data_IF_235380106398
#
_entry.id   IF_235380106398
#
_cell.length_a   1.000
_cell.length_b   1.000
_cell.length_c   1.000
_cell.angle_alpha   90.00
_cell.angle_beta   90.00
_cell.angle_gamma   90.00
#
_symmetry.space_group_name_H-M   'P 1'
#
loop_
_entity.id
_entity.type
_entity.pdbx_description
1 polymer ?
#
# COMPACT_ATOMS: atom_id res chain seq x y z
N UNK A 1 -11.47 1.06 3.96
CA UNK A 1 -10.81 2.06 3.19
C UNK A 1 -11.08 2.88 2.51
N UNK A 2 -12.07 3.98 3.52
CA UNK A 2 -12.42 5.39 2.98
C UNK A 2 -11.15 6.37 2.55
N UNK A 3 -10.13 6.02 3.66
CA UNK A 3 -9.20 7.27 3.46
C UNK A 3 -8.44 6.94 2.31
N UNK A 4 -8.46 5.91 1.53
CA UNK A 4 -7.94 5.55 0.27
C UNK A 4 -8.73 5.40 -0.68
N UNK A 5 -9.78 5.76 -0.31
CA UNK A 5 -10.41 6.06 -1.62
C UNK A 5 -10.47 7.54 -2.25
N UNK A 6 -10.47 7.80 -1.11
CA UNK A 6 -10.69 9.42 -1.11
C UNK A 6 -9.71 10.25 -0.72
N UNK A 7 -8.47 9.73 -0.34
CA UNK A 7 -7.24 10.79 -0.60
C UNK A 7 -6.43 10.76 -1.45
N UNK A 8 -5.45 11.31 -1.30
CA UNK A 8 -3.98 11.57 -2.26
C UNK A 8 -3.23 9.61 -2.14
N UNK A 9 -2.85 9.21 -3.38
CA UNK A 9 -2.58 7.72 -3.22
C UNK A 9 -1.98 7.48 -4.52
N UNK A 10 -0.97 6.64 -4.31
CA UNK A 10 -0.06 5.47 -5.37
C UNK A 10 -0.44 4.30 -5.08
N UNK A 11 -0.50 3.74 -6.40
CA UNK A 11 -1.03 2.24 -6.03
C UNK A 11 0.64 1.43 -7.00
N UNK A 12 0.62 0.26 -6.47
CA UNK A 12 1.47 -0.55 -7.14
C UNK A 12 2.93 -0.90 -5.90
N UNK A 13 3.75 -1.78 -5.78
CA UNK A 13 4.17 -2.08 -5.04
C UNK A 13 6.16 -1.36 -5.20
N UNK A 14 6.32 -0.69 -6.51
CA UNK A 14 7.51 0.13 -6.57
C UNK A 14 7.10 1.80 -5.68
N UNK A 15 6.04 1.99 -6.58
CA UNK A 15 5.38 3.00 -5.97
C UNK A 15 5.16 3.46 -4.40
N UNK A 16 4.50 2.60 -3.81
CA UNK A 16 4.56 2.20 -2.44
C UNK A 16 5.72 2.38 -1.70
N UNK A 17 6.39 1.25 -2.05
CA UNK A 17 8.03 1.54 -1.89
C UNK A 17 8.52 2.76 -1.58
N UNK A 18 8.32 3.31 -2.80
CA UNK A 18 9.29 4.48 -2.85
C UNK A 18 8.63 6.05 -2.11
N UNK A 19 7.07 5.80 -1.60
CA UNK A 19 6.46 6.75 -0.89
C UNK A 19 7.12 6.57 0.79
N UNK A 20 7.09 5.31 1.08
CA UNK A 20 7.65 4.77 2.78
C UNK A 20 9.12 5.44 2.21
N UNK A 21 9.70 4.98 1.50
CA UNK A 21 11.37 5.22 1.63
C UNK A 21 11.54 6.97 1.48
N UNK A 22 10.98 7.55 1.02
CA UNK A 22 10.94 9.30 0.58
C UNK A 22 10.15 10.20 1.71
N UNK A 23 9.39 9.39 3.23
CA UNK A 23 8.47 10.05 3.90
C UNK A 23 7.07 10.44 3.47
N UNK A 24 7.10 9.99 2.33
CA UNK A 24 5.76 10.41 1.81
C UNK A 24 4.12 9.79 2.30
N UNK A 25 4.62 8.69 2.67
CA UNK A 25 3.17 7.58 2.82
C UNK A 25 2.92 8.40 4.58
N UNK A 26 1.64 8.50 4.56
CA UNK A 26 0.84 8.57 5.90
C UNK A 26 0.81 7.15 6.51
N UNK A 27 0.61 6.11 4.94
CA UNK A 27 -0.21 4.90 5.63
C UNK A 27 0.11 3.65 4.41
N UNK A 28 0.08 2.52 4.57
CA UNK A 28 0.20 1.60 4.02
C UNK A 28 -0.31 0.24 3.87
N UNK A 29 -1.15 0.12 2.49
CA UNK A 29 -2.21 -0.64 2.31
C UNK A 29 -1.47 -1.83 2.07
N UNK A 30 -1.59 -3.27 1.96
CA UNK A 30 -1.07 -4.54 1.40
C UNK A 30 -1.94 -5.37 1.21
N UNK A 31 -1.53 -6.57 0.15
CA UNK A 31 -3.34 -7.09 -0.12
C UNK A 31 -2.80 -8.07 0.90
N UNK A 32 -3.69 -9.02 0.96
CA UNK A 32 -3.09 -10.36 1.92
C UNK A 32 -3.12 -11.54 1.23
N UNK A 33 -3.36 -11.68 0.04
CA UNK A 33 -3.70 -12.57 -0.92
C UNK A 33 -2.11 -12.18 -1.65
N UNK A 34 -1.46 -11.14 -1.89
CA UNK A 34 -0.07 -11.00 -3.09
C UNK A 34 0.99 -11.72 -2.07
N UNK A 35 1.95 -12.27 -3.19
CA UNK A 35 3.26 -12.69 -3.03
C UNK A 35 3.95 -12.03 -1.79
N UNK A 36 4.59 -12.75 -0.70
CA UNK A 36 5.08 -12.10 0.28
C UNK A 36 7.07 -11.33 -0.25
N UNK A 37 7.04 -12.26 -1.25
CA UNK A 37 8.47 -11.44 -1.80
C UNK A 37 8.07 -10.11 -2.73
N UNK A 38 7.16 -9.66 -2.49
CA UNK A 38 6.69 -8.16 -2.83
C UNK A 38 6.33 -6.93 -1.89
N UNK A 39 5.88 -8.24 -0.90
CA UNK A 39 5.27 -7.14 0.34
C UNK A 39 6.12 -7.21 1.12
N UNK A 40 6.63 -8.22 1.72
CA UNK A 40 7.44 -8.40 3.03
C UNK A 40 8.36 -7.05 3.00
N UNK A 41 9.65 -7.00 1.64
CA UNK A 41 10.19 -5.78 1.84
C UNK A 41 9.24 -4.59 1.91
N UNK A 42 8.54 -4.30 1.80
CA UNK A 42 7.81 -3.05 2.09
C UNK A 42 7.26 -2.83 3.74
N UNK A 43 7.06 -4.41 3.82
CA UNK A 43 6.27 -4.30 5.58
C UNK A 43 7.82 -3.78 6.52
N UNK A 44 8.66 -4.52 6.31
CA UNK A 44 9.58 -4.05 6.89
C UNK A 44 10.03 -2.50 6.99
N UNK A 45 10.55 -2.07 5.88
CA UNK A 45 10.87 -0.80 5.65
C UNK A 45 9.52 0.10 6.30
N UNK A 46 8.64 -0.28 6.02
CA UNK A 46 7.39 1.00 7.22
C UNK A 46 7.53 0.45 8.68
N UNK A 47 7.77 -0.66 8.89
CA UNK A 47 8.23 -0.91 10.19
C UNK A 47 9.26 0.12 10.52
N UNK A 48 10.49 0.14 9.85
CA UNK A 48 11.62 0.86 10.12
C UNK A 48 11.21 1.98 10.26
N UNK A 49 10.37 2.76 9.47
CA UNK A 49 9.74 4.17 9.35
C UNK A 49 9.34 5.03 9.76
N UNK A 50 7.81 3.53 10.75
CA UNK A 50 6.81 3.68 11.31
C UNK A 50 5.81 4.31 11.07
N UNK A 51 6.11 3.43 9.89
CA UNK A 51 4.07 3.76 8.69
C UNK A 51 3.37 2.69 8.98
N UNK A 52 2.04 3.04 9.54
CA UNK A 52 1.35 2.22 9.52
C UNK A 52 1.05 1.25 8.50
N UNK A 53 0.79 -0.19 8.76
CA UNK A 53 0.64 -0.90 7.67
C UNK A 53 -0.76 -1.57 7.88
N UNK A 54 -1.58 -1.67 7.21
CA UNK A 54 -3.26 -2.20 6.49
C UNK A 54 -3.42 -3.16 6.08
N UNK A 55 -3.25 -4.94 6.61
CA UNK A 55 -3.06 -5.85 5.45
C UNK A 55 -4.26 -6.79 5.79
N UNK A 56 -5.27 -6.22 5.68
CA UNK A 56 -6.74 -7.17 5.56
C UNK A 56 -7.54 -7.49 4.23
N UNK A 57 -7.04 -6.82 3.49
CA UNK A 57 -7.89 -6.61 2.27
C UNK A 57 -7.08 -7.35 1.38
N UNK A 58 -7.81 -7.90 0.37
CA UNK A 58 -7.36 -8.86 -1.13
C UNK A 58 -6.83 -7.82 -1.99
N UNK A 59 -6.36 -8.50 -2.86
CA UNK A 59 -5.37 -7.63 -4.33
C UNK A 59 -7.05 -7.18 -5.03
N UNK A 60 -7.91 -7.74 -4.97
CA UNK A 60 -8.95 -7.43 -5.97
C UNK A 60 -9.59 -5.79 -4.89
N UNK A 61 -9.90 -6.07 -3.78
CA UNK A 61 -10.12 -5.02 -2.98
C UNK A 61 -9.50 -4.03 -3.15
N UNK A 62 -8.26 -3.95 -2.98
CA UNK A 62 -7.13 -3.13 -2.92
C UNK A 62 -7.21 -2.30 -4.13
N UNK A 63 -6.88 -2.84 -5.33
CA UNK A 63 -6.97 -2.91 -6.59
C UNK A 63 -8.50 -1.36 -6.91
N UNK A 64 -9.49 -1.93 -6.01
CA UNK A 64 -11.07 -1.34 -6.25
C UNK A 64 -10.58 0.22 -5.94
N UNK A 65 -10.12 0.25 -4.53
CA UNK A 65 -10.14 1.42 -3.50
C UNK A 65 -9.12 2.20 -4.17
N UNK A 66 -7.87 1.39 -4.58
CA UNK A 66 -6.58 2.77 -5.18
C UNK A 66 -7.47 3.40 -6.92
N UNK A 67 -8.48 2.90 -7.08
CA UNK A 67 -8.78 3.24 -8.43
C UNK A 67 -8.35 2.65 -9.66
N UNK A 68 -8.18 1.67 -9.83
CA UNK A 68 -7.55 0.66 -10.77
C UNK A 68 -8.27 -0.20 -10.66
N UNK A 69 -8.20 -0.55 -12.37
CA UNK A 69 -8.95 -1.65 -13.12
C UNK A 69 -8.48 -3.56 -12.77
N UNK A 70 -7.55 -3.35 -12.10
CA UNK A 70 -6.82 -4.62 -11.94
C UNK A 70 -6.28 -4.53 -10.52
N UNK A 71 -6.03 -5.90 -9.69
CA UNK A 71 -5.74 -6.77 -8.46
C UNK A 71 -4.26 -5.50 -8.09
N UNK A 72 -4.40 -4.98 -6.89
CA UNK A 72 -3.00 -3.93 -6.23
C UNK A 72 -2.00 -5.18 -5.22
N UNK A 73 -1.02 -5.45 -4.95
CA UNK A 73 -0.59 -5.97 -4.12
C UNK A 73 -0.25 -5.16 -2.99
N UNK A 74 -0.13 -3.74 -3.38
CA UNK A 74 0.51 -2.65 -2.37
C UNK A 74 -0.01 -1.67 -2.65
N UNK A 75 -0.52 -0.24 -1.76
CA UNK A 75 -1.10 1.00 -1.96
C UNK A 75 -0.61 2.02 -0.93
N UNK A 76 -0.36 2.79 -1.19
CA UNK A 76 -0.12 3.95 -0.71
C UNK A 76 -0.71 5.07 -0.40
N UNK A 77 -1.49 5.62 1.09
CA UNK A 77 -1.40 6.59 1.03
C UNK A 77 -0.70 7.69 1.72
N UNK A 78 -0.48 8.89 0.89
CA UNK A 78 -0.22 9.61 1.15
C UNK A 78 -0.66 10.94 1.77
N UNK A 79 0.36 12.24 1.94
CA UNK A 79 0.32 12.79 3.33
C UNK A 79 0.29 13.97 2.53
#
# INVERSE_FOLDING_TARGET
MKELRSGKKVSGVKQSRRAVRDNLARAVYLARDADPALTDPIRALCREKGVPVVDRWDMRELGQAAGIQVGAAAAALLR
#
